data_IF_752366418837
#
_entry.id   IF_752366418837
#
_cell.length_a   1.000
_cell.length_b   1.000
_cell.length_c   1.000
_cell.angle_alpha   90.00
_cell.angle_beta   90.00
_cell.angle_gamma   90.00
#
_symmetry.space_group_name_H-M   'P 1'
#
loop_
_entity.id
_entity.type
_entity.pdbx_description
1 polymer ?
#
# COMPACT_ATOMS: atom_id res chain seq x y z
N UNK A 1 3.15 2.47 12.18
CA UNK A 1 3.97 0.91 11.00
C UNK A 1 4.84 1.74 10.89
N UNK A 2 5.80 1.06 10.18
CA UNK A 2 6.82 1.32 9.44
C UNK A 2 7.00 0.43 8.23
N UNK A 3 6.91 0.61 6.96
CA UNK A 3 7.09 0.23 5.69
C UNK A 3 8.22 0.22 4.80
N UNK A 4 8.93 -0.15 4.89
CA UNK A 4 10.15 -0.60 4.15
C UNK A 4 10.06 -0.48 2.63
N UNK A 5 10.88 0.40 2.18
CA UNK A 5 11.03 0.40 0.25
C UNK A 5 12.44 -0.48 0.25
N UNK A 6 11.61 -1.46 -1.05
CA UNK A 6 13.18 -2.80 -2.16
C UNK A 6 13.40 -3.54 -0.76
N UNK A 7 12.57 -4.01 0.11
CA UNK A 7 12.70 -5.49 1.17
C UNK A 7 13.53 -6.78 0.09
N UNK A 8 13.02 -6.45 -0.81
CA UNK A 8 12.87 -7.90 -1.65
C UNK A 8 13.53 -7.76 -2.96
N UNK A 9 14.53 -6.83 -2.86
CA UNK A 9 15.19 -6.77 -4.33
C UNK A 9 16.68 -7.32 -4.32
N UNK A 10 17.09 -7.92 -5.38
CA UNK A 10 18.03 -8.53 -5.49
C UNK A 10 18.54 -10.42 -5.29
N UNK A 11 16.82 -10.79 -4.94
CA UNK A 11 16.88 -12.14 -4.26
C UNK A 11 17.37 -12.31 -2.52
N UNK A 12 17.27 -11.03 -2.12
CA UNK A 12 18.12 -10.78 -0.46
C UNK A 12 16.14 -10.71 0.06
N UNK A 13 16.06 -11.71 0.83
CA UNK A 13 14.15 -11.74 1.45
C UNK A 13 15.05 -11.66 2.94
N UNK A 14 14.40 -10.79 3.91
CA UNK A 14 14.58 -10.77 5.24
C UNK A 14 13.27 -11.88 5.64
N UNK A 15 13.88 -12.91 6.67
CA UNK A 15 12.87 -13.50 7.56
C UNK A 15 11.93 -12.33 8.45
N UNK A 16 10.83 -12.95 8.74
CA UNK A 16 9.71 -11.61 9.63
C UNK A 16 10.60 -11.99 11.20
N UNK A 17 11.23 -12.59 11.30
CA UNK A 17 12.18 -12.32 12.59
C UNK A 17 13.28 -11.67 12.80
N UNK A 18 14.23 -11.72 11.34
CA UNK A 18 14.93 -10.31 11.30
C UNK A 18 14.40 -9.31 11.38
N UNK A 19 13.25 -8.56 10.51
CA UNK A 19 12.50 -7.38 10.76
C UNK A 19 12.31 -7.26 12.41
N UNK A 20 11.42 -8.44 12.94
CA UNK A 20 10.56 -8.14 14.30
C UNK A 20 12.00 -7.83 15.37
N UNK A 21 12.68 -8.45 15.72
CA UNK A 21 13.80 -8.14 16.33
C UNK A 21 15.08 -7.09 16.27
N UNK A 22 14.85 -6.51 14.87
CA UNK A 22 15.23 -5.81 14.73
C UNK A 22 14.81 -4.32 15.42
N UNK A 23 13.43 -4.14 15.11
CA UNK A 23 12.41 -2.94 15.81
C UNK A 23 12.05 -3.58 17.22
N UNK A 24 12.33 -4.36 17.37
CA UNK A 24 12.30 -5.03 19.50
C UNK A 24 13.54 -4.32 20.06
N UNK A 25 14.12 -4.58 19.53
CA UNK A 25 16.09 -4.53 20.56
C UNK A 25 15.87 -2.91 20.47
N UNK A 26 15.18 -2.42 19.60
CA UNK A 26 15.61 -1.03 19.89
C UNK A 26 14.38 -0.03 20.32
N UNK A 27 13.44 -0.64 20.67
CA UNK A 27 12.56 -0.16 22.45
C UNK A 27 10.96 -0.29 21.48
N UNK A 28 10.66 -0.64 20.04
CA UNK A 28 9.59 -0.82 19.82
C UNK A 28 9.20 -1.96 20.68
N UNK A 29 7.82 -1.94 21.19
CA UNK A 29 6.59 -3.00 21.75
C UNK A 29 5.77 -3.36 21.12
N UNK A 30 5.02 -4.84 21.23
CA UNK A 30 4.11 -5.43 20.49
C UNK A 30 4.33 -5.57 19.13
N UNK A 31 5.84 -6.03 18.41
CA UNK A 31 6.08 -5.79 17.23
C UNK A 31 5.93 -6.91 16.35
N UNK A 32 4.56 -6.31 15.30
CA UNK A 32 4.25 -7.89 14.48
C UNK A 32 4.67 -7.41 12.98
N UNK A 33 5.22 -8.50 12.46
CA UNK A 33 5.27 -8.67 10.84
C UNK A 33 4.10 -8.73 10.00
N UNK A 34 4.09 -8.16 8.95
CA UNK A 34 2.74 -8.94 8.20
C UNK A 34 3.49 -9.07 6.38
N UNK A 35 2.83 -10.26 5.92
CA UNK A 35 3.37 -10.52 4.78
C UNK A 35 5.06 -10.28 5.08
N UNK A 36 5.81 -10.90 4.10
CA UNK A 36 7.24 -10.87 3.90
C UNK A 36 8.08 -9.47 3.10
N UNK A 37 6.80 -8.61 2.87
CA UNK A 37 7.60 -7.48 2.22
C UNK A 37 8.04 -6.01 2.89
N UNK A 38 8.00 -6.33 3.99
CA UNK A 38 8.73 -5.18 5.04
C UNK A 38 7.64 -4.23 5.21
N UNK A 39 6.60 -5.11 6.19
CA UNK A 39 5.37 -4.22 6.85
C UNK A 39 5.95 -4.59 8.20
N UNK A 40 5.89 -3.41 9.13
CA UNK A 40 6.42 -3.83 10.80
C UNK A 40 5.52 -2.90 11.33
N UNK A 41 4.54 -3.23 12.42
CA UNK A 41 2.67 -3.03 13.25
C UNK A 41 4.13 -2.98 14.26
N UNK A 42 4.00 -1.85 15.39
CA UNK A 42 4.70 -1.66 16.04
C UNK A 42 4.26 -0.77 17.68
N UNK A 43 4.43 -0.58 18.45
CA UNK A 43 3.80 0.73 19.26
C UNK A 43 5.44 1.34 19.95
N UNK A 44 5.45 2.59 20.15
CA UNK A 44 6.33 3.41 21.00
C UNK A 44 5.93 4.27 21.18
N UNK A 45 6.54 5.25 21.96
CA UNK A 45 6.17 6.67 22.55
C UNK A 45 6.53 7.48 21.38
N UNK A 46 5.37 8.91 21.06
CA UNK A 46 6.07 9.75 19.94
C UNK A 46 6.89 10.26 19.74
N UNK A 47 7.63 10.55 20.60
CA UNK A 47 8.66 11.45 20.77
C UNK A 47 9.80 10.00 20.73
N UNK A 48 10.03 8.85 20.85
CA UNK A 48 10.85 7.61 20.37
C UNK A 48 10.70 7.13 19.20
N UNK A 49 9.72 7.20 19.06
CA UNK A 49 9.16 6.30 16.94
C UNK A 49 10.37 6.76 16.42
N UNK A 50 11.35 7.89 15.81
CA UNK A 50 12.40 7.94 15.44
C UNK A 50 13.57 7.40 15.34
N UNK A 51 13.79 7.57 16.71
CA UNK A 51 14.99 6.47 17.36
C UNK A 51 14.55 5.16 17.10
N UNK A 52 13.51 4.51 17.53
CA UNK A 52 13.29 3.23 17.41
C UNK A 52 13.54 2.89 15.81
N UNK A 53 12.78 3.46 14.70
CA UNK A 53 13.34 3.65 13.35
C UNK A 53 14.65 3.81 12.98
N UNK A 54 15.32 4.65 13.08
CA UNK A 54 16.92 4.67 12.84
C UNK A 54 17.19 3.82 13.37
N UNK A 55 17.40 2.67 14.63
CA UNK A 55 17.76 2.02 15.31
C UNK A 55 18.03 0.65 14.73
N UNK A 56 16.65 0.79 14.40
CA UNK A 56 15.66 -0.34 13.52
C UNK A 56 16.90 -0.43 11.94
N UNK A 57 16.78 0.35 11.10
CA UNK A 57 17.27 0.56 10.10
C UNK A 57 18.93 0.22 10.25
N UNK A 58 19.52 0.82 11.27
CA UNK A 58 21.16 0.55 11.65
C UNK A 58 21.50 -0.77 11.31
N UNK A 59 20.20 -1.59 12.29
CA UNK A 59 20.57 -3.38 12.56
C UNK A 59 19.95 -4.11 11.02
N UNK A 60 19.22 -3.48 10.16
CA UNK A 60 19.13 -3.75 9.24
C UNK A 60 19.99 -4.00 7.81
N UNK A 61 21.04 -2.64 8.05
CA UNK A 61 21.75 -2.60 7.34
C UNK A 61 22.88 -3.92 6.69
N UNK A 62 22.96 -4.18 8.03
CA UNK A 62 24.33 -5.53 7.62
C UNK A 62 23.77 -6.49 6.35
N UNK A 63 22.79 -6.85 6.63
CA UNK A 63 21.91 -7.70 5.70
C UNK A 63 21.24 -7.47 4.78
N UNK A 64 21.16 -5.87 4.33
CA UNK A 64 20.52 -5.53 3.26
C UNK A 64 21.83 -4.43 2.30
N UNK A 65 23.14 -4.56 3.03
CA UNK A 65 23.86 -4.21 2.60
C UNK A 65 23.97 -2.47 2.21
N UNK A 66 22.47 -2.19 1.85
CA UNK A 66 22.48 -0.75 2.10
C UNK A 66 21.70 -0.50 3.45
N UNK A 67 21.45 0.75 3.70
CA UNK A 67 20.39 1.46 4.89
C UNK A 67 18.82 1.84 3.96
N UNK A 68 17.95 0.66 4.96
CA UNK A 68 16.59 0.78 4.32
C UNK A 68 16.09 2.10 4.26
N UNK A 69 15.02 2.39 3.64
CA UNK A 69 14.26 3.44 3.74
C UNK A 69 12.76 3.14 4.08
N UNK A 70 12.29 3.61 5.15
CA UNK A 70 11.21 3.55 5.61
C UNK A 70 10.24 4.83 5.98
N UNK A 71 9.10 4.39 5.48
CA UNK A 71 7.76 5.57 5.37
C UNK A 71 7.05 4.68 6.78
N UNK A 72 7.22 5.88 7.86
CA UNK A 72 6.45 6.09 8.51
C UNK A 72 5.50 6.37 8.86
N UNK A 73 4.01 5.53 9.64
CA UNK A 73 2.54 6.19 9.64
C UNK A 73 2.07 5.48 10.98
N UNK A 74 1.46 6.73 11.34
CA UNK A 74 0.45 6.24 12.63
C UNK A 74 -1.16 5.52 12.41
N UNK A 75 -1.34 4.98 13.56
CA UNK A 75 -2.61 4.49 13.62
C UNK A 75 -3.50 5.96 13.16
N UNK A 76 -3.61 7.20 13.64
CA UNK A 76 -4.84 7.94 13.13
C UNK A 76 -4.28 8.35 11.92
N UNK A 77 -2.92 8.52 11.25
CA UNK A 77 -3.08 8.86 9.39
C UNK A 77 -3.54 7.32 8.80
N UNK A 78 -3.72 6.38 9.21
CA UNK A 78 -3.97 5.15 8.34
C UNK A 78 -5.57 5.15 8.60
N UNK A 79 -6.08 5.35 9.80
CA UNK A 79 -7.41 5.69 9.82
C UNK A 79 -8.50 6.60 9.37
N UNK A 80 -6.85 7.95 9.25
CA UNK A 80 -7.73 9.07 8.04
C UNK A 80 -7.77 8.89 6.33
N UNK A 81 -6.57 7.73 6.28
CA UNK A 81 -6.74 7.36 4.90
C UNK A 81 -7.88 6.71 4.43
N UNK A 82 -8.20 5.62 5.46
CA UNK A 82 -9.31 5.11 5.11
C UNK A 82 -10.43 5.54 5.35
N UNK A 83 -10.99 6.20 6.28
CA UNK A 83 -11.95 7.25 5.86
C UNK A 83 -11.94 8.13 4.70
N UNK A 84 -11.19 8.69 3.85
CA UNK A 84 -11.33 9.01 2.71
C UNK A 84 -11.32 8.26 1.49
N UNK A 85 -11.62 6.73 1.63
CA UNK A 85 -12.18 6.05 0.75
C UNK A 85 -11.68 6.16 -0.86
N UNK A 86 -9.94 5.97 -0.88
CA UNK A 86 -9.48 6.41 -1.76
C UNK A 86 -9.87 5.63 -3.33
N UNK A 87 -10.43 4.83 -2.92
CA UNK A 87 -11.31 3.69 -4.16
C UNK A 87 -12.51 3.68 -4.51
N UNK A 88 -13.73 4.50 -3.76
CA UNK A 88 -15.11 4.53 -3.90
C UNK A 88 -15.45 5.67 -5.11
N UNK A 89 -15.31 6.35 -5.18
CA UNK A 89 -15.65 6.83 -6.66
C UNK A 89 -15.06 6.01 -8.01
N UNK A 90 -13.93 5.05 -7.63
CA UNK A 90 -12.89 4.38 -8.75
C UNK A 90 -14.39 3.24 -9.38
N UNK A 91 -15.54 3.22 -9.99
CA UNK A 91 -15.87 2.55 -10.61
C UNK A 91 -14.80 1.17 -11.23
N UNK A 92 -14.12 0.44 -10.37
CA UNK A 92 -13.17 -0.51 -10.73
C UNK A 92 -14.03 -1.99 -11.21
N UNK A 93 -13.76 -2.60 -12.73
CA UNK A 93 -13.84 -3.48 -13.46
C UNK A 93 -13.23 -4.52 -12.33
N UNK A 94 -13.50 -5.83 -12.13
CA UNK A 94 -13.07 -6.84 -11.03
C UNK A 94 -11.42 -7.03 -11.40
N UNK A 95 -11.15 -6.64 -12.39
CA UNK A 95 -9.71 -7.12 -13.07
C UNK A 95 -8.87 -6.00 -12.46
N UNK A 96 -8.86 -4.78 -11.13
CA UNK A 96 -7.77 -3.95 -10.99
C UNK A 96 -7.15 -3.88 -10.19
N UNK A 97 -5.71 -3.75 -9.78
CA UNK A 97 -4.94 -4.08 -8.26
C UNK A 97 -5.31 -2.42 -8.11
N UNK A 98 -5.40 -2.17 -7.01
CA UNK A 98 -5.53 -0.73 -6.38
C UNK A 98 -4.54 -0.74 -5.11
N UNK A 99 -3.93 0.18 -5.03
CA UNK A 99 -2.18 0.92 -4.61
C UNK A 99 -2.61 1.82 -3.69
N UNK A 100 -1.57 1.92 -2.42
CA UNK A 100 -1.57 2.96 -2.14
C UNK A 100 0.18 3.31 -1.81
N UNK A 101 0.99 4.33 -2.29
CA UNK A 101 1.78 4.46 -2.88
C UNK A 101 2.18 5.75 -1.43
N UNK A 102 3.41 5.17 -0.13
CA UNK A 102 3.32 6.01 0.80
C UNK A 102 4.69 6.54 0.31
N UNK A 103 4.49 7.73 0.70
CA UNK A 103 5.51 9.14 0.27
C UNK A 103 6.78 8.71 1.23
N UNK A 104 8.04 9.30 1.30
CA UNK A 104 8.98 9.71 1.91
C UNK A 104 8.51 10.46 2.68
N UNK A 105 8.36 12.09 1.76
CA UNK A 105 8.22 13.18 2.60
C UNK A 105 6.71 13.93 1.35
N UNK A 106 6.57 15.01 1.47
CA UNK A 106 5.61 15.74 0.63
C UNK A 106 6.44 16.01 -0.23
N UNK A 107 4.76 15.49 -1.65
CA UNK A 107 5.37 15.38 -2.99
C UNK A 107 6.24 17.11 -3.49
N UNK A 108 7.52 16.42 -4.08
CA UNK A 108 8.15 17.99 -4.51
C UNK A 108 7.56 18.81 -5.69
N UNK A 109 6.87 17.96 -6.63
CA UNK A 109 5.81 18.04 -7.69
C UNK A 109 4.17 17.62 -7.38
N UNK A 110 3.12 18.65 -7.66
CA UNK A 110 1.85 17.91 -7.37
C UNK A 110 1.24 17.58 -9.22
N UNK A 111 1.12 16.47 -9.66
CA UNK A 111 0.71 15.91 -11.45
C UNK A 111 -0.66 16.76 -11.37
N UNK A 112 -1.20 16.72 -12.24
CA UNK A 112 -2.80 17.07 -12.36
C UNK A 112 -3.41 15.31 -12.32
N UNK A 113 -4.15 15.51 -11.52
CA UNK A 113 -4.52 13.93 -11.43
C UNK A 113 -6.03 13.75 -12.53
N UNK A 114 -6.58 12.59 -12.64
CA UNK A 114 -6.03 11.56 -13.05
C UNK A 114 -4.67 11.79 -14.05
N UNK A 115 -3.99 11.07 -13.75
CA UNK A 115 -2.25 10.44 -15.01
C UNK A 115 -2.13 9.76 -15.25
N UNK A 116 -2.57 9.62 -16.09
CA UNK A 116 -2.30 8.14 -16.58
C UNK A 116 -1.11 7.58 -17.35
N UNK A 117 -0.87 6.51 -16.99
CA UNK A 117 0.51 5.66 -18.33
C UNK A 117 0.26 4.43 -18.71
N UNK A 118 -0.37 4.52 -20.16
CA UNK A 118 -1.60 3.74 -20.39
C UNK A 118 -0.85 2.68 -20.95
N UNK A 119 0.53 2.96 -21.22
CA UNK A 119 1.50 1.56 -21.91
C UNK A 119 1.78 0.87 -20.64
N UNK A 120 2.24 1.41 -19.06
CA UNK A 120 2.08 0.72 -18.37
C UNK A 120 0.90 0.13 -17.08
N UNK A 121 -0.25 0.43 -17.81
CA UNK A 121 -1.70 0.33 -17.33
C UNK A 121 -1.77 1.17 -15.91
N UNK A 122 -1.50 2.25 -15.55
CA UNK A 122 -1.07 2.52 -14.29
C UNK A 122 -2.02 3.69 -14.44
N UNK A 123 -2.66 4.29 -13.93
CA UNK A 123 -3.74 5.64 -13.53
C UNK A 123 -3.59 5.88 -12.35
N UNK A 124 -2.69 7.31 -11.92
CA UNK A 124 -2.51 7.80 -10.65
C UNK A 124 -3.68 8.90 -10.46
N UNK A 125 -4.46 8.51 -9.31
CA UNK A 125 -6.10 8.95 -9.03
C UNK A 125 -5.74 10.06 -8.20
N UNK A 126 -5.00 10.28 -7.74
CA UNK A 126 -4.52 11.20 -6.46
C UNK A 126 -3.74 10.92 -5.78
N UNK A 127 -3.21 12.47 -5.46
CA UNK A 127 -1.98 12.80 -4.96
C UNK A 127 -2.09 13.51 -3.46
N UNK A 128 -1.96 13.24 -2.27
CA UNK A 128 -2.27 13.90 -0.82
C UNK A 128 -0.71 14.25 -0.69
N UNK A 129 -0.67 14.69 0.57
CA UNK A 129 1.05 14.97 0.95
C UNK A 129 1.76 14.57 1.72
N UNK A 130 1.31 12.84 1.78
CA UNK A 130 2.16 11.43 2.17
C UNK A 130 1.76 10.28 1.75
N UNK A 131 0.61 10.08 0.40
CA UNK A 131 0.36 8.81 -0.32
C UNK A 131 -0.56 9.47 -1.31
N UNK A 132 -0.01 8.38 -2.60
CA UNK A 132 -0.21 8.49 -3.71
C UNK A 132 -1.43 7.30 -3.99
N UNK A 133 -2.48 7.75 -4.77
CA UNK A 133 -3.82 6.07 -4.94
C UNK A 133 -3.77 5.78 -6.40
N UNK A 134 -3.32 4.65 -6.50
CA UNK A 134 -2.96 3.91 -8.04
C UNK A 134 -3.95 3.24 -8.24
N UNK A 135 -4.72 2.81 -9.25
CA UNK A 135 -5.11 2.00 -10.25
C UNK A 135 -4.14 0.94 -11.01
N UNK A 136 -4.12 0.02 -11.38
CA UNK A 136 -3.08 -0.89 -12.19
C UNK A 136 -3.99 -1.73 -12.69
N UNK A 137 -4.34 -1.81 -14.12
CA UNK A 137 -5.51 -2.75 -15.17
C UNK A 137 -4.47 -3.94 -15.25
N UNK A 138 -5.32 -4.60 -15.57
CA UNK A 138 -4.74 -5.68 -15.99
C UNK A 138 -3.75 -5.66 -17.35
N UNK A 139 -2.87 -5.63 -17.82
CA UNK A 139 -2.20 -6.02 -19.42
C UNK A 139 -2.65 -7.31 -20.02
N UNK A 140 -2.25 -6.70 -21.33
CA UNK A 140 -3.08 -8.09 -22.12
C UNK A 140 -2.15 -9.27 -21.75
N UNK A 141 -0.73 -9.33 -21.51
CA UNK A 141 -0.28 -9.98 -20.94
C UNK A 141 -0.69 -11.31 -19.39
N UNK A 142 -1.94 -10.53 -19.08
CA UNK A 142 -1.84 -11.15 -17.82
C UNK A 142 -1.45 -10.11 -16.48
N UNK A 143 -0.30 -9.69 -17.14
CA UNK A 143 0.58 -8.76 -15.60
C UNK A 143 -0.04 -7.79 -15.36
N UNK A 144 0.11 -6.71 -14.14
CA UNK A 144 -0.23 -5.65 -13.18
C UNK A 144 0.93 -4.74 -13.52
N UNK A 145 0.93 -3.54 -13.91
CA UNK A 145 1.98 -2.46 -13.61
C UNK A 145 2.13 -2.19 -11.94
N UNK A 146 3.69 -2.16 -11.73
CA UNK A 146 3.91 -1.86 -10.42
C UNK A 146 4.33 -0.41 -10.23
N UNK A 147 3.40 0.75 -9.42
CA UNK A 147 3.32 1.28 -9.67
C UNK A 147 4.61 2.81 -8.71
N UNK A 148 5.57 2.08 -8.34
CA UNK A 148 6.46 2.71 -7.45
C UNK A 148 7.19 3.94 -8.51
N UNK A 149 7.96 3.45 -9.16
CA UNK A 149 8.57 4.29 -10.06
C UNK A 149 7.93 4.88 -11.42
N UNK A 150 6.74 5.24 -11.22
CA UNK A 150 5.43 5.90 -11.80
C UNK A 150 5.39 6.95 -11.25
N UNK A 151 4.77 6.22 -9.80
CA UNK A 151 4.62 7.67 -8.65
C UNK A 151 5.97 8.58 -8.27
N UNK A 152 7.10 8.24 -8.21
CA UNK A 152 8.37 8.75 -8.00
C UNK A 152 8.88 9.36 -8.58
N UNK A 153 8.94 9.15 -10.26
CA UNK A 153 9.30 10.16 -11.70
C UNK A 153 8.32 11.18 -11.90
N UNK A 154 6.59 11.16 -11.34
CA UNK A 154 5.79 12.70 -11.17
C UNK A 154 5.76 12.86 -9.97
N UNK A 155 5.97 12.69 -9.06
CA UNK A 155 5.83 13.52 -7.57
C UNK A 155 7.15 14.03 -7.08
N UNK A 156 8.46 13.37 -7.73
CA UNK A 156 9.80 13.96 -7.48
C UNK A 156 10.56 12.90 -5.81
N UNK A 157 9.91 12.14 -5.25
CA UNK A 157 9.97 12.06 -3.94
C UNK A 157 10.01 10.19 -3.73
N UNK A 158 11.11 10.07 -2.93
CA UNK A 158 10.86 8.30 -2.68
C UNK A 158 9.37 7.81 -2.39
N UNK A 159 9.15 6.41 -2.53
CA UNK A 159 7.89 5.83 -2.36
C UNK A 159 7.94 4.46 -1.77
N UNK A 160 7.11 3.47 -1.33
CA UNK A 160 6.42 2.14 -1.10
C UNK A 160 5.58 1.85 -1.58
N UNK A 161 5.18 0.91 -2.03
CA UNK A 161 3.77 0.51 -2.82
C UNK A 161 3.38 -0.65 -1.42
N UNK A 162 1.73 -0.53 -1.42
CA UNK A 162 1.14 -1.34 -1.06
C UNK A 162 -0.03 -1.38 -1.68
N UNK A 163 -0.12 -3.06 -1.91
CA UNK A 163 -1.67 -3.08 -1.95
C UNK A 163 -2.65 -2.84 -1.43
N UNK A 164 -4.29 -2.54 -1.58
CA UNK A 164 -4.88 -1.79 -0.79
C UNK A 164 -5.09 -2.85 -0.12
N UNK A 165 -5.67 -3.83 0.05
CA UNK A 165 -5.95 -5.64 0.82
C UNK A 165 -4.73 -5.59 1.66
N UNK A 166 -3.82 -5.05 1.58
CA UNK A 166 -2.52 -5.50 2.42
C UNK A 166 -3.16 -4.32 3.74
N UNK A 167 -3.18 -3.02 3.14
CA UNK A 167 -3.10 -1.17 3.95
C UNK A 167 -4.38 -1.64 4.47
N UNK A 168 -5.70 -2.58 4.18
CA UNK A 168 -6.58 -3.13 5.40
C UNK A 168 -5.97 -3.82 6.13
N UNK A 169 -5.18 -5.21 6.22
CA UNK A 169 -5.09 -5.89 7.28
C UNK A 169 -4.05 -5.17 8.09
N UNK A 170 -3.12 -3.82 7.68
CA UNK A 170 -2.59 -3.34 8.78
C UNK A 170 -3.25 -2.58 9.35
N UNK A 171 -4.16 -1.97 9.00
CA UNK A 171 -5.05 -1.18 9.64
C UNK A 171 -5.92 -1.74 10.52
N UNK A 172 -6.06 -3.11 10.35
CA UNK A 172 -6.78 -4.11 11.33
C UNK A 172 -5.89 -4.04 12.64
N UNK A 173 -4.60 -4.35 12.48
CA UNK A 173 -3.42 -4.80 13.57
C UNK A 173 -3.06 -4.00 14.41
N UNK A 174 -3.30 -2.38 13.36
CA UNK A 174 -3.25 -1.45 14.25
C UNK A 174 -4.97 -0.87 15.36
N UNK A 175 -5.49 -1.82 15.48
CA UNK A 175 -6.90 -1.84 16.09
C UNK A 175 -7.41 -0.63 15.42
N UNK A 176 -7.48 -0.29 13.99
CA UNK A 176 -8.02 0.77 12.81
C UNK A 176 -9.53 0.38 12.55
N UNK A 177 -10.50 0.36 13.46
CA UNK A 177 -11.30 -0.14 12.39
C UNK A 177 -12.02 0.86 11.44
N UNK A 178 -12.34 0.35 10.25
CA UNK A 178 -12.60 0.89 8.56
C UNK A 178 -13.85 1.06 9.02
N UNK A 179 -14.02 2.26 9.19
CA UNK A 179 -15.93 2.70 8.78
C UNK A 179 -16.44 1.59 7.67
N UNK A 180 -17.46 1.30 7.88
CA UNK A 180 -18.08 0.30 6.93
C UNK A 180 -17.50 0.61 5.22
N UNK A 181 -16.52 -0.83 5.34
CA UNK A 181 -15.91 -1.55 3.96
C UNK A 181 -17.15 -1.94 3.15
N UNK A 182 -17.84 -0.95 2.66
CA UNK A 182 -19.10 -1.53 1.89
C UNK A 182 -18.36 -2.12 0.57
N UNK A 183 -19.02 -3.93 0.96
CA UNK A 183 -18.77 -4.70 -0.29
C UNK A 183 -18.94 -4.43 -1.27
N UNK A 184 -18.13 -3.73 -2.64
CA UNK A 184 -18.69 -4.02 -3.91
C UNK A 184 -18.73 -5.36 -4.46
N UNK A 185 -20.43 -5.82 -4.07
CA UNK A 185 -21.09 -7.11 -4.24
C UNK A 185 -22.35 -6.79 -4.48
N UNK A 186 -22.35 -6.19 -6.09
CA UNK A 186 -23.68 -5.74 -6.25
C UNK A 186 -23.93 -7.19 -6.87
N UNK A 187 -24.88 -8.23 -6.54
CA UNK A 187 -25.35 -9.32 -7.19
C UNK A 187 -25.90 -8.73 -8.71
N UNK A 188 -25.24 -8.91 -9.59
CA UNK A 188 -25.77 -9.30 -11.13
C UNK A 188 -26.62 -10.21 -10.76
N UNK A 189 -28.06 -9.33 -10.89
CA UNK A 189 -29.41 -10.65 -10.56
C UNK A 189 -29.36 -10.67 -12.65
N UNK A 190 -29.44 -12.08 -12.84
CA UNK A 190 -29.44 -12.41 -13.76
C UNK A 190 -30.54 -12.29 -14.73
N UNK A 191 -31.25 -11.71 -15.86
CA UNK A 191 -31.79 -11.39 -16.69
C UNK A 191 -32.64 -12.39 -16.60
N UNK A 192 -34.17 -12.96 -17.08
CA UNK A 192 -34.65 -13.80 -17.09
C UNK A 192 -34.31 -13.84 -18.41
N UNK A 193 -34.28 -15.08 -18.55
CA UNK A 193 -34.72 -16.04 -20.05
C UNK A 193 -35.68 -15.78 -20.74
N UNK A 194 -35.87 -15.06 -21.88
CA UNK A 194 -37.27 -15.61 -22.69
C UNK A 194 -37.39 -16.59 -23.54
N UNK A 195 -38.02 -17.49 -23.00
CA UNK A 195 -37.87 -18.60 -24.23
C UNK A 195 -39.24 -18.16 -25.19
N UNK A 196 -38.37 -18.71 -26.38
CA UNK A 196 -39.35 -18.29 -27.60
C UNK A 196 -40.42 -19.22 -27.47
N UNK A 197 -41.81 -18.93 -27.61
CA UNK A 197 -42.78 -19.71 -27.56
C UNK A 197 -42.74 -20.03 -29.09
N UNK A 198 -42.92 -21.26 -29.75
CA UNK A 198 -42.93 -21.82 -31.33
C UNK A 198 -44.36 -21.88 -31.33
N UNK A 199 -45.17 -21.18 -31.76
CA UNK A 199 -46.48 -21.76 -32.67
C UNK A 199 -46.11 -21.64 -34.27
N UNK A 200 -46.28 -22.97 -34.70
CA UNK A 200 -46.50 -23.33 -36.01
C UNK A 200 -46.50 -24.82 -36.73
#
# INVERSE_FOLDING_TARGET
MALLRAVNVGGRTFSKDVLRDAFARTGGTNVRTVIQTGNVVFEAAADTVDGVVAGACRRLRPALGVEPVVMVRSAAEIARLLRQGPFASTAAPAIVKRYIVFLSGPPARRPRVPLLLPKEALDLVHVSRRECWVVSRRKPNGWYGFPVDFVERAVGVAGTARNWSTVTKLAALLGVRGGRLQPALGRLKAAPTTEPTGRG
#
